data_IF_223617917521
#
_entry.id   IF_223617917521
#
_cell.length_a   1.000
_cell.length_b   1.000
_cell.length_c   1.000
_cell.angle_alpha   90.00
_cell.angle_beta   90.00
_cell.angle_gamma   90.00
#
_symmetry.space_group_name_H-M   'P 1'
#
loop_
_entity.id
_entity.type
_entity.pdbx_description
1 polymer ?
#
# COMPACT_ATOMS: atom_id res chain seq x y z
N UNK A 1 42.12 37.42 17.82
CA UNK A 1 41.63 36.58 17.17
C UNK A 1 40.85 35.57 17.26
N UNK A 2 39.02 36.26 17.24
CA UNK A 2 37.36 35.64 17.93
C UNK A 2 37.89 33.71 17.20
N UNK A 3 37.73 32.93 17.73
CA UNK A 3 37.55 31.42 17.62
C UNK A 3 37.01 31.25 16.18
N UNK A 4 35.93 31.76 16.01
CA UNK A 4 35.46 32.13 14.38
C UNK A 4 36.49 32.39 12.86
N UNK A 5 36.81 33.56 13.55
CA UNK A 5 38.04 34.17 12.41
C UNK A 5 39.26 33.40 12.22
N UNK A 6 39.68 32.95 13.45
CA UNK A 6 40.92 31.80 12.68
C UNK A 6 40.18 30.45 11.75
N UNK A 7 38.32 30.09 12.42
CA UNK A 7 38.52 28.99 11.48
C UNK A 7 38.41 29.08 10.28
N UNK A 8 37.55 30.28 9.93
CA UNK A 8 37.48 30.49 8.79
C UNK A 8 38.56 30.95 7.65
N UNK A 9 39.50 31.24 8.22
CA UNK A 9 40.96 31.63 7.34
C UNK A 9 41.54 30.38 7.78
N UNK A 10 41.32 29.36 8.28
CA UNK A 10 41.83 28.25 7.53
C UNK A 10 41.07 27.25 6.93
N UNK A 11 40.15 27.57 6.90
CA UNK A 11 39.41 26.86 5.92
C UNK A 11 39.61 27.67 4.10
N UNK A 12 39.98 28.76 4.31
CA UNK A 12 40.16 29.89 3.15
C UNK A 12 41.16 29.36 2.61
N UNK A 13 42.71 28.82 3.73
CA UNK A 13 44.06 28.42 3.44
C UNK A 13 44.06 26.71 3.02
N UNK A 14 42.26 26.25 3.08
CA UNK A 14 42.33 24.96 2.60
C UNK A 14 43.01 23.63 3.71
N UNK A 15 43.26 24.28 4.92
CA UNK A 15 43.52 23.29 5.85
C UNK A 15 43.23 23.24 6.92
N UNK A 16 41.70 22.98 6.43
CA UNK A 16 40.83 22.54 7.33
C UNK A 16 39.26 22.40 6.42
N UNK A 17 38.36 21.08 6.25
CA UNK A 17 37.03 21.27 5.88
C UNK A 17 36.51 22.09 6.65
N UNK A 18 35.11 21.92 5.98
CA UNK A 18 33.90 22.74 6.63
C UNK A 18 33.30 21.63 7.06
N UNK A 19 33.35 20.49 7.24
CA UNK A 19 33.15 19.55 8.27
C UNK A 19 33.62 19.70 9.62
N UNK A 20 34.80 19.80 9.69
CA UNK A 20 35.80 19.61 10.23
C UNK A 20 35.77 21.22 11.73
N UNK A 21 35.41 21.78 10.68
CA UNK A 21 34.90 22.94 11.26
C UNK A 21 33.47 23.77 11.69
N UNK A 22 32.88 22.17 11.34
CA UNK A 22 31.28 22.34 12.37
C UNK A 22 31.71 21.53 13.77
N UNK A 23 32.43 20.42 13.49
CA UNK A 23 32.54 19.93 14.60
C UNK A 23 33.35 20.72 15.60
N UNK A 24 34.14 21.78 15.33
CA UNK A 24 34.80 22.37 16.02
C UNK A 24 34.20 23.59 16.57
N UNK A 25 32.73 23.71 16.15
CA UNK A 25 32.05 24.62 16.66
C UNK A 25 30.45 23.77 17.23
N UNK A 26 31.12 22.22 17.60
CA UNK A 26 29.82 21.62 18.20
C UNK A 26 28.45 21.53 17.39
N UNK A 27 28.64 21.79 16.00
CA UNK A 27 27.84 21.29 15.14
C UNK A 27 27.84 19.79 14.15
N UNK A 28 26.59 19.29 13.90
CA UNK A 28 26.73 18.14 13.23
C UNK A 28 27.53 18.43 11.85
N UNK A 29 28.11 17.58 11.18
CA UNK A 29 28.69 17.61 9.89
C UNK A 29 27.52 18.09 8.78
N UNK A 30 27.97 18.08 7.71
CA UNK A 30 26.88 18.34 6.51
C UNK A 30 26.38 17.32 5.53
N UNK A 31 27.23 16.66 5.87
CA UNK A 31 27.04 14.68 5.14
C UNK A 31 25.68 14.15 6.37
N UNK A 32 26.13 14.64 7.60
CA UNK A 32 24.83 13.95 8.88
C UNK A 32 23.41 14.94 8.37
N UNK A 33 23.37 15.88 8.13
CA UNK A 33 22.25 17.35 7.92
C UNK A 33 21.51 16.97 6.21
N UNK A 34 22.97 16.11 5.58
CA UNK A 34 22.17 16.37 3.94
C UNK A 34 21.23 14.14 3.95
N UNK A 35 21.95 13.60 4.97
CA UNK A 35 21.58 12.44 5.20
C UNK A 35 20.00 12.40 5.78
N UNK A 36 19.65 13.52 7.14
CA UNK A 36 18.59 13.73 7.90
C UNK A 36 17.44 14.10 6.78
N UNK A 37 17.97 14.63 5.72
CA UNK A 37 16.91 15.67 5.41
C UNK A 37 16.34 14.51 3.71
N UNK A 38 17.18 13.83 3.48
CA UNK A 38 17.13 12.85 2.62
C UNK A 38 15.98 11.88 3.64
N UNK A 39 16.36 11.34 4.46
CA UNK A 39 15.40 10.14 5.26
C UNK A 39 14.24 10.78 5.63
N UNK A 40 13.90 12.78 5.86
CA UNK A 40 12.85 13.08 6.01
C UNK A 40 11.78 13.20 4.52
N UNK A 41 12.42 13.45 3.56
CA UNK A 41 11.70 13.52 1.95
C UNK A 41 11.22 12.11 1.79
N UNK A 42 12.15 10.82 2.25
CA UNK A 42 11.78 9.62 2.02
C UNK A 42 10.58 8.94 2.53
N UNK A 43 10.23 9.68 4.28
CA UNK A 43 9.17 9.34 4.68
C UNK A 43 8.38 10.44 4.47
N UNK A 44 8.40 11.42 4.53
CA UNK A 44 6.90 12.22 4.09
C UNK A 44 6.52 11.87 2.40
N UNK A 45 7.06 11.26 1.11
CA UNK A 45 6.75 10.47 0.80
C UNK A 45 6.45 9.26 0.74
N UNK A 46 6.69 8.50 1.58
CA UNK A 46 6.05 7.00 2.22
C UNK A 46 4.43 7.33 3.19
N UNK A 47 4.53 8.64 3.59
CA UNK A 47 3.27 9.04 4.65
C UNK A 47 2.46 9.41 3.65
N UNK A 48 2.64 9.99 2.50
CA UNK A 48 1.56 10.70 1.02
C UNK A 48 1.49 8.95 0.17
N UNK A 49 1.91 8.28 0.10
CA UNK A 49 1.48 6.85 -0.26
C UNK A 49 0.57 6.17 0.67
N UNK A 50 1.04 6.63 1.90
CA UNK A 50 0.29 5.71 3.05
C UNK A 50 -1.00 6.15 3.26
N UNK A 51 -1.48 7.70 3.12
CA UNK A 51 -2.66 8.20 2.79
C UNK A 51 -3.61 8.05 1.45
N UNK A 52 -2.73 7.36 0.69
CA UNK A 52 -3.45 6.91 -1.07
C UNK A 52 -4.05 5.66 -0.80
N UNK A 53 -3.95 4.92 0.59
CA UNK A 53 -4.73 3.28 0.93
C UNK A 53 -6.00 4.09 2.17
N UNK A 54 -6.45 5.05 2.98
CA UNK A 54 -7.20 5.54 3.69
C UNK A 54 -8.36 6.52 3.32
N UNK A 55 -8.60 6.28 1.57
CA UNK A 55 -10.16 6.70 1.60
C UNK A 55 -10.97 5.97 1.36
N UNK A 56 -11.49 5.22 2.28
CA UNK A 56 -12.53 4.40 1.72
C UNK A 56 -13.31 5.47 0.84
N UNK A 57 -13.73 4.73 -0.29
CA UNK A 57 -14.53 5.35 -1.27
C UNK A 57 -16.02 4.49 -1.06
N UNK A 58 -16.79 5.53 -0.47
CA UNK A 58 -17.99 4.55 -0.25
C UNK A 58 -19.11 3.90 -1.56
N UNK A 59 -18.41 5.16 -2.67
CA UNK A 59 -18.24 4.03 -3.79
C UNK A 59 -17.39 2.48 -4.14
N UNK A 60 -16.67 1.79 -3.18
CA UNK A 60 -16.41 0.88 -3.57
C UNK A 60 -17.27 -0.47 -3.52
N UNK A 61 -17.05 -1.20 -4.99
CA UNK A 61 -18.28 -1.73 -5.30
C UNK A 61 -17.92 -3.31 -4.35
N UNK A 62 -19.01 -3.78 -3.56
CA UNK A 62 -18.82 -5.09 -2.95
C UNK A 62 -18.09 -6.39 -3.61
N UNK A 63 -18.30 -6.65 -4.73
CA UNK A 63 -17.45 -7.41 -5.92
C UNK A 63 -17.16 -6.56 -7.25
N UNK A 64 -15.77 -7.65 -7.53
CA UNK A 64 -15.40 -6.98 -8.91
C UNK A 64 -14.73 -8.03 -9.51
N UNK A 65 -15.48 -8.65 -10.49
CA UNK A 65 -14.35 -9.60 -11.36
C UNK A 65 -14.26 -9.12 -12.16
N UNK A 66 -13.07 -9.20 -13.33
CA UNK A 66 -11.72 -8.96 -13.67
C UNK A 66 -11.39 -10.38 -14.52
N UNK A 67 -12.48 -10.09 -16.08
CA UNK A 67 -11.62 -11.33 -16.59
C UNK A 67 -10.61 -10.76 -18.14
N UNK A 68 -9.10 -10.69 -18.53
CA UNK A 68 -8.75 -10.38 -19.21
C UNK A 68 -9.25 -11.28 -20.99
N UNK A 69 -9.40 -12.25 -20.57
CA UNK A 69 -10.01 -13.34 -21.84
C UNK A 69 -10.36 -14.45 -20.71
N UNK A 70 -11.17 -15.13 -21.83
CA UNK A 70 -12.87 -15.87 -21.30
C UNK A 70 -11.72 -17.38 -20.86
N UNK A 71 -10.54 -18.17 -20.77
CA UNK A 71 -9.85 -18.76 -20.25
C UNK A 71 -8.86 -17.92 -19.63
N UNK A 72 -8.76 -17.03 -18.89
CA UNK A 72 -7.63 -16.23 -17.93
C UNK A 72 -8.34 -16.70 -16.73
N UNK A 73 -7.78 -16.64 -15.10
CA UNK A 73 -7.83 -16.58 -14.28
C UNK A 73 -8.43 -15.24 -13.50
N UNK A 74 -9.69 -15.11 -13.37
CA UNK A 74 -9.85 -13.74 -12.46
C UNK A 74 -9.31 -13.48 -11.62
N UNK A 75 -9.41 -12.13 -12.23
CA UNK A 75 -8.78 -10.90 -10.75
C UNK A 75 -10.17 -10.54 -10.14
N UNK A 76 -10.40 -10.84 -8.79
CA UNK A 76 -11.43 -10.64 -8.04
C UNK A 76 -11.39 -10.45 -6.86
N UNK A 77 -11.95 -8.79 -6.57
CA UNK A 77 -11.70 -7.65 -5.22
C UNK A 77 -12.92 -8.04 -4.79
N UNK A 78 -13.22 -7.79 -3.77
CA UNK A 78 -14.31 -8.42 -2.89
C UNK A 78 -14.08 -7.06 -1.47
N UNK A 79 -14.77 -5.87 -1.41
CA UNK A 79 -15.09 -5.10 -1.10
C UNK A 79 -13.65 -4.03 -0.81
N UNK A 80 -12.85 -4.10 -1.99
CA UNK A 80 -11.84 -3.31 -2.48
C UNK A 80 -10.69 -4.08 -2.31
N UNK A 81 -11.01 -5.53 -1.23
CA UNK A 81 -9.46 -6.25 -1.36
C UNK A 81 -9.29 -7.01 -2.43
N UNK A 82 -8.30 -7.61 -2.84
CA UNK A 82 -8.04 -8.49 -4.44
C UNK A 82 -7.81 -9.95 -3.39
N UNK A 83 -8.49 -10.64 -3.87
CA UNK A 83 -8.49 -12.30 -3.12
C UNK A 83 -7.14 -12.95 -4.18
N UNK A 84 -6.44 -13.28 -3.34
CA UNK A 84 -5.32 -14.49 -4.70
C UNK A 84 -5.64 -15.12 -5.15
N UNK A 85 -5.44 -16.70 -4.29
CA UNK A 85 -5.42 -17.94 -3.79
C UNK A 85 -6.60 -18.37 -4.10
N UNK A 86 -7.52 -17.72 -5.09
CA UNK A 86 -8.45 -18.65 -5.61
C UNK A 86 -8.89 -19.95 -6.26
N UNK A 87 -9.68 -20.46 -5.12
CA UNK A 87 -10.09 -22.17 -5.40
C UNK A 87 -11.31 -22.24 -6.44
N UNK A 88 -12.22 -21.51 -6.08
CA UNK A 88 -13.51 -21.37 -6.68
C UNK A 88 -13.62 -20.32 -6.60
N UNK A 89 -14.97 -19.39 -8.39
CA UNK A 89 -15.80 -18.18 -8.15
C UNK A 89 -17.06 -18.70 -8.55
N UNK A 90 -18.14 -18.24 -8.00
CA UNK A 90 -18.94 -18.63 -8.97
C UNK A 90 -19.95 -16.72 -8.33
N UNK A 91 -20.63 -16.68 -9.94
CA UNK A 91 -21.35 -15.29 -9.64
C UNK A 91 -22.61 -15.99 -10.68
N UNK A 92 -23.98 -15.95 -10.04
CA UNK A 92 -25.45 -16.22 -10.28
C UNK A 92 -26.23 -15.07 -10.25
N UNK A 93 -27.02 -14.63 -11.28
CA UNK A 93 -27.60 -14.04 -11.05
C UNK A 93 -28.86 -14.02 -12.03
N UNK A 94 -30.15 -14.07 -11.39
CA UNK A 94 -31.53 -14.46 -12.07
C UNK A 94 -32.15 -13.08 -11.65
N UNK A 95 -33.09 -12.92 -12.65
CA UNK A 95 -34.25 -11.67 -12.47
C UNK A 95 -35.49 -12.70 -12.66
N UNK A 96 -36.39 -12.13 -11.99
CA UNK A 96 -37.80 -12.99 -12.23
C UNK A 96 -38.63 -12.18 -13.22
N UNK A 97 -37.90 -10.67 -13.27
CA UNK A 97 -39.25 -9.53 -14.23
C UNK A 97 -38.00 -8.60 -14.20
N UNK A 98 -38.39 -7.76 -15.40
CA UNK A 98 -37.04 -6.60 -15.37
C UNK A 98 -37.24 -5.67 -14.26
N UNK A 99 -38.35 -5.38 -13.18
CA UNK A 99 -38.04 -4.81 -11.91
C UNK A 99 -38.23 -5.36 -10.49
N UNK A 100 -37.81 -6.64 -10.77
CA UNK A 100 -37.50 -7.39 -9.67
C UNK A 100 -36.23 -8.25 -9.26
N UNK A 101 -35.26 -8.36 -8.38
CA UNK A 101 -34.21 -8.12 -8.23
C UNK A 101 -33.23 -8.86 -6.87
N UNK A 102 -34.04 -10.19 -6.49
CA UNK A 102 -33.66 -10.61 -5.42
C UNK A 102 -32.74 -12.01 -5.28
N UNK A 103 -32.04 -12.21 -6.02
CA UNK A 103 -31.58 -13.61 -6.86
C UNK A 103 -30.10 -13.33 -6.97
N UNK A 104 -29.18 -12.89 -6.34
CA UNK A 104 -27.88 -12.46 -6.68
C UNK A 104 -27.17 -13.55 -6.23
N UNK A 105 -26.39 -14.90 -6.36
CA UNK A 105 -25.72 -15.80 -6.13
C UNK A 105 -23.69 -15.22 -6.07
N UNK A 106 -23.49 -15.24 -4.68
CA UNK A 106 -22.06 -15.38 -4.92
C UNK A 106 -21.07 -15.86 -3.99
N UNK A 107 -20.32 -16.89 -4.98
CA UNK A 107 -19.44 -17.52 -4.04
C UNK A 107 -17.99 -17.47 -4.09
N UNK A 108 -17.24 -17.25 -3.45
CA UNK A 108 -15.58 -17.04 -3.50
C UNK A 108 -15.20 -18.04 -2.23
N UNK A 109 -14.40 -18.68 -2.68
CA UNK A 109 -13.63 -19.79 -2.07
C UNK A 109 -12.31 -19.75 -2.29
N UNK A 110 -11.27 -19.22 -1.39
CA UNK A 110 -9.91 -19.06 -1.38
C UNK A 110 -9.29 -19.19 0.31
N UNK A 111 -8.03 -19.56 -0.21
CA UNK A 111 -7.16 -19.97 1.05
C UNK A 111 -5.99 -18.59 1.34
N UNK A 112 -6.43 -18.70 2.59
CA UNK A 112 -5.40 -17.47 3.12
C UNK A 112 -4.11 -17.21 3.31
N UNK A 113 -3.46 -16.52 3.06
CA UNK A 113 -2.26 -16.32 2.56
C UNK A 113 -1.52 -16.97 4.01
N UNK A 114 -2.04 -16.42 5.43
CA UNK A 114 -1.14 -17.27 6.39
C UNK A 114 -1.39 -18.54 6.85
N UNK A 115 -2.65 -19.13 5.91
CA UNK A 115 -3.21 -20.55 6.07
C UNK A 115 -1.97 -21.49 6.17
N UNK A 116 -1.02 -21.80 7.09
CA UNK A 116 -0.22 -23.25 7.31
C UNK A 116 -0.72 -24.47 7.29
N UNK A 117 -2.40 -24.21 7.60
CA UNK A 117 -2.94 -26.00 6.86
C UNK A 117 -3.76 -25.64 5.79
N UNK A 118 -3.86 -24.87 5.02
CA UNK A 118 -4.35 -25.28 4.00
C UNK A 118 -6.22 -25.00 3.94
N UNK A 119 -6.29 -24.98 4.93
CA UNK A 119 -8.28 -24.52 5.30
C UNK A 119 -8.40 -23.86 4.28
N UNK A 120 -9.75 -23.92 3.79
CA UNK A 120 -10.14 -22.46 3.32
C UNK A 120 -11.60 -21.69 3.29
N UNK A 121 -11.64 -20.14 3.38
CA UNK A 121 -12.43 -19.70 4.00
C UNK A 121 -13.10 -19.11 2.40
N UNK A 122 -14.62 -19.00 2.45
CA UNK A 122 -15.80 -18.86 1.90
C UNK A 122 -16.23 -17.45 2.20
N UNK A 123 -16.51 -16.92 1.24
CA UNK A 123 -17.65 -15.51 0.97
C UNK A 123 -18.84 -16.05 0.09
N UNK A 124 -19.75 -15.78 0.86
CA UNK A 124 -21.51 -15.63 0.39
C UNK A 124 -22.07 -15.23 0.62
N UNK A 125 -23.05 -14.92 -0.94
CA UNK A 125 -24.20 -14.12 -0.84
C UNK A 125 -25.30 -15.28 -1.40
N UNK A 126 -26.36 -14.94 -0.51
CA UNK A 126 -27.76 -15.65 -1.11
C UNK A 126 -27.77 -17.04 -1.43
N UNK A 127 -26.92 -18.00 -0.72
CA UNK A 127 -26.94 -19.47 -1.27
C UNK A 127 -27.90 -19.54 -2.20
N UNK A 128 -29.02 -20.22 -2.81
CA UNK A 128 -29.41 -21.44 -3.43
C UNK A 128 -29.90 -22.11 -2.66
N UNK A 129 -31.32 -22.06 -1.93
CA UNK A 129 -31.72 -23.07 -1.20
C UNK A 129 -32.34 -24.10 -2.19
N UNK A 130 -31.49 -25.16 -2.57
CA UNK A 130 -31.95 -26.23 -3.05
C UNK A 130 -33.39 -26.92 -2.99
N UNK A 131 -34.47 -26.94 -3.33
CA UNK A 131 -35.87 -27.84 -3.17
C UNK A 131 -35.74 -29.21 -3.37
#
# INVERSE_FOLDING_TARGET
MKKAELIQKKIEEGKLSVNEARLLLDLKPIEFLMKVACDQSANAMLDDCKQMNVVKDENEPLLQIVLSDIDSVPIVHYKGKQIDRKLRVAFDWESKSADKFDMTYIHVEYVPVDNKRLNTEIIQHNHPIVE
#
